data_IF_381493989488
#
_entry.id   IF_381493989488
#
_cell.length_a   1.000
_cell.length_b   1.000
_cell.length_c   1.000
_cell.angle_alpha   90.00
_cell.angle_beta   90.00
_cell.angle_gamma   90.00
#
_symmetry.space_group_name_H-M   'P 1'
#
loop_
_entity.id
_entity.type
_entity.pdbx_description
1 polymer ?
#
# COMPACT_ATOMS: atom_id res chain seq x y z
N UNK A 1 -9.75 -12.97 -19.13
CA UNK A 1 -10.29 -13.13 -17.99
C UNK A 1 -11.63 -13.66 -18.91
N UNK A 2 -12.77 -14.35 -18.39
CA UNK A 2 -14.22 -15.33 -18.62
C UNK A 2 -15.02 -13.76 -18.41
N UNK A 3 -15.92 -13.46 -19.52
CA UNK A 3 -16.65 -11.93 -18.68
C UNK A 3 -17.94 -12.44 -17.31
N UNK A 4 -17.81 -13.95 -17.30
CA UNK A 4 -18.59 -14.46 -16.05
C UNK A 4 -17.75 -14.43 -15.12
N UNK A 5 -16.72 -14.91 -14.81
CA UNK A 5 -15.54 -14.29 -13.59
C UNK A 5 -15.22 -13.03 -13.52
N UNK A 6 -15.07 -11.92 -14.22
CA UNK A 6 -15.20 -10.59 -14.30
C UNK A 6 -16.15 -10.07 -13.74
N UNK A 7 -17.54 -9.94 -13.96
CA UNK A 7 -18.77 -9.56 -13.25
C UNK A 7 -18.70 -10.16 -11.94
N UNK A 8 -18.39 -11.70 -11.26
CA UNK A 8 -18.52 -12.10 -10.06
C UNK A 8 -17.38 -11.58 -9.52
N UNK A 9 -16.15 -10.74 -9.84
CA UNK A 9 -15.00 -10.35 -9.36
C UNK A 9 -15.27 -9.02 -9.10
N UNK A 10 -16.46 -8.08 -10.11
CA UNK A 10 -16.59 -6.88 -9.60
C UNK A 10 -18.25 -7.31 -8.97
N UNK A 11 -19.27 -7.64 -8.64
CA UNK A 11 -19.79 -7.94 -7.43
C UNK A 11 -19.42 -8.19 -6.08
N UNK A 12 -18.14 -8.66 -6.34
CA UNK A 12 -17.27 -9.35 -4.69
C UNK A 12 -16.44 -7.98 -4.43
N UNK A 13 -16.25 -7.00 -5.24
CA UNK A 13 -14.88 -6.15 -4.85
C UNK A 13 -16.04 -5.11 -4.38
N UNK A 14 -17.54 -5.01 -4.80
CA UNK A 14 -18.48 -3.73 -4.66
C UNK A 14 -19.14 -4.23 -3.07
N UNK A 15 -19.37 -5.54 -3.01
CA UNK A 15 -19.71 -6.11 -1.23
C UNK A 15 -18.09 -5.77 -0.37
N UNK A 16 -17.38 -6.30 -0.48
CA UNK A 16 -16.15 -5.85 0.13
C UNK A 16 -15.95 -4.43 0.22
N UNK A 17 -16.19 -3.74 -0.33
CA UNK A 17 -16.55 -1.66 -0.69
C UNK A 17 -17.22 -1.42 0.51
N UNK A 18 -18.03 -2.13 0.69
CA UNK A 18 -19.62 -1.63 1.61
C UNK A 18 -19.20 -2.14 2.81
N UNK A 19 -18.71 -3.15 3.50
CA UNK A 19 -18.11 -3.64 4.55
C UNK A 19 -17.11 -2.78 5.07
N UNK A 20 -15.74 -2.78 4.13
CA UNK A 20 -15.23 -1.55 4.93
C UNK A 20 -14.53 -0.36 4.90
N UNK A 21 -16.17 0.32 4.24
CA UNK A 21 -16.59 2.05 3.75
C UNK A 21 -16.55 2.41 5.47
N UNK A 22 -17.09 1.49 6.66
CA UNK A 22 -17.23 2.47 7.84
C UNK A 22 -15.43 2.23 8.64
N UNK A 23 -14.67 1.58 7.82
CA UNK A 23 -13.63 1.30 8.68
C UNK A 23 -12.13 2.29 7.73
N UNK A 24 -12.94 2.78 6.62
CA UNK A 24 -12.19 3.92 6.20
C UNK A 24 -11.32 4.85 6.86
N UNK A 25 -12.06 6.01 7.37
CA UNK A 25 -11.63 6.94 8.14
C UNK A 25 -10.21 6.86 8.40
N UNK A 26 -10.31 5.94 9.73
CA UNK A 26 -9.45 5.47 10.31
C UNK A 26 -8.20 4.71 10.20
N UNK A 27 -8.57 3.77 9.43
CA UNK A 27 -7.56 3.53 8.33
C UNK A 27 -6.57 4.61 7.70
N UNK A 28 -7.04 5.39 6.96
CA UNK A 28 -6.69 6.83 6.40
C UNK A 28 -5.82 7.37 7.70
N UNK A 29 -6.08 7.74 8.52
CA UNK A 29 -5.43 8.29 10.10
C UNK A 29 -4.62 7.61 10.20
N UNK A 30 -4.41 6.61 10.34
CA UNK A 30 -3.32 5.57 10.55
C UNK A 30 -2.34 4.91 9.82
N UNK A 31 -3.03 5.12 8.66
CA UNK A 31 -1.76 5.06 7.22
C UNK A 31 -1.09 6.27 7.39
N UNK A 32 -1.54 7.29 7.72
CA UNK A 32 -0.77 8.70 7.62
C UNK A 32 0.42 8.58 8.72
N UNK A 33 -0.12 8.29 9.98
CA UNK A 33 0.83 7.92 11.15
C UNK A 33 1.90 7.30 11.01
N UNK A 34 1.74 5.75 9.82
CA UNK A 34 2.46 5.13 9.83
C UNK A 34 3.65 5.31 8.91
N UNK A 35 3.10 6.14 8.11
CA UNK A 35 4.02 7.08 6.97
C UNK A 35 5.10 8.32 7.25
N UNK A 36 4.15 9.03 8.27
CA UNK A 36 5.03 9.85 9.47
C UNK A 36 6.17 9.38 10.17
N UNK A 37 5.92 8.34 10.65
CA UNK A 37 6.98 7.24 11.66
C UNK A 37 7.98 6.81 10.66
N UNK A 38 7.58 6.27 9.48
CA UNK A 38 8.53 5.52 8.76
C UNK A 38 9.48 6.90 7.61
N UNK A 39 8.52 8.05 7.77
CA UNK A 39 9.60 9.30 7.23
C UNK A 39 10.33 10.37 7.84
N UNK A 40 10.02 10.23 9.07
CA UNK A 40 10.49 11.03 9.68
C UNK A 40 11.99 10.84 10.93
N UNK A 41 11.80 9.49 10.91
CA UNK A 41 12.92 8.89 11.71
C UNK A 41 13.72 7.94 11.44
N UNK A 42 13.96 7.72 10.18
CA UNK A 42 14.16 6.21 9.72
C UNK A 42 15.68 6.34 8.92
N UNK A 43 16.50 6.95 9.47
CA UNK A 43 18.14 6.73 8.75
C UNK A 43 18.36 5.23 7.64
N UNK A 44 17.73 4.49 7.93
CA UNK A 44 18.28 3.04 7.70
C UNK A 44 16.64 2.33 7.07
N UNK A 45 16.92 3.16 5.28
CA UNK A 45 15.69 2.37 4.28
C UNK A 45 15.14 0.72 4.75
N UNK A 46 15.91 0.19 5.39
CA UNK A 46 15.92 -1.45 5.82
C UNK A 46 14.84 -1.66 6.82
N UNK A 47 14.68 -0.78 7.71
CA UNK A 47 13.60 -0.77 8.67
C UNK A 47 12.27 0.07 8.26
N UNK A 48 11.93 0.19 7.32
CA UNK A 48 10.64 0.80 7.09
C UNK A 48 9.54 -0.66 6.77
N UNK A 49 10.47 -1.27 6.05
CA UNK A 49 9.44 -2.87 6.11
C UNK A 49 8.99 -3.54 6.99
N UNK A 50 10.23 -3.45 8.19
CA UNK A 50 9.81 -3.92 9.36
C UNK A 50 9.00 -3.23 10.14
N UNK A 51 8.99 -1.68 10.10
CA UNK A 51 7.86 -1.34 10.92
C UNK A 51 6.65 -1.39 10.04
N UNK A 52 6.54 -0.90 8.74
CA UNK A 52 5.04 -1.55 8.29
C UNK A 52 4.57 -3.03 8.84
N UNK A 53 5.67 -3.84 8.66
CA UNK A 53 5.27 -5.35 9.15
C UNK A 53 4.27 -5.14 10.67
N UNK A 54 5.40 -4.65 11.71
CA UNK A 54 4.53 -4.49 12.60
C UNK A 54 3.43 -3.50 12.72
N UNK A 55 2.94 -2.68 11.96
CA UNK A 55 1.91 -2.04 12.18
C UNK A 55 0.71 -2.74 11.92
N UNK A 56 1.16 -4.06 10.76
CA UNK A 56 -0.20 -4.71 9.92
C UNK A 56 -0.64 -5.65 11.08
N UNK A 57 0.10 -6.30 11.63
CA UNK A 57 0.58 -7.23 12.75
C UNK A 57 -0.17 -6.33 13.81
N UNK A 58 0.40 -5.37 14.67
CA UNK A 58 -0.25 -4.77 15.42
C UNK A 58 -2.30 -4.13 15.43
N UNK A 59 -2.44 -3.48 13.72
CA UNK A 59 -3.72 -3.45 13.51
C UNK A 59 -4.43 -4.87 13.88
N UNK A 60 -4.10 -5.69 12.57
CA UNK A 60 -4.54 -7.22 12.72
C UNK A 60 -5.00 -7.82 13.95
N UNK A 61 -4.10 -7.99 14.76
CA UNK A 61 -4.17 -8.16 16.30
C UNK A 61 -5.04 -7.76 17.56
N UNK A 62 -4.83 -6.05 16.78
CA UNK A 62 -5.90 -5.17 18.12
C UNK A 62 -7.46 -5.14 17.34
N UNK A 63 -7.63 -5.21 16.14
CA UNK A 63 -8.62 -4.69 15.39
C UNK A 63 -9.44 -5.73 14.33
N UNK A 64 -8.52 -7.06 14.39
CA UNK A 64 -8.82 -7.96 13.28
C UNK A 64 -8.78 -7.81 11.67
N UNK A 65 -9.23 -8.55 11.09
CA UNK A 65 -8.61 -9.02 9.81
C UNK A 65 -9.20 -7.74 8.58
N UNK A 66 -10.61 -6.95 8.98
CA UNK A 66 -11.33 -6.15 8.71
C UNK A 66 -10.56 -4.55 8.08
N UNK A 67 -10.66 -4.63 9.68
CA UNK A 67 -9.47 -3.18 9.85
C UNK A 67 -8.05 -2.99 9.07
N UNK A 68 -7.42 -4.44 9.35
CA UNK A 68 -6.18 -5.14 8.37
C UNK A 68 -6.30 -4.56 6.67
N UNK A 69 -6.99 -5.05 6.49
CA UNK A 69 -8.07 -4.85 4.95
C UNK A 69 -7.94 -3.80 4.71
N UNK A 70 -8.89 -2.99 5.66
CA UNK A 70 -9.16 -1.24 5.49
C UNK A 70 -7.58 -0.63 5.27
N UNK A 71 -6.77 -0.80 6.37
CA UNK A 71 -5.50 -0.36 5.97
C UNK A 71 -4.95 -0.41 4.70
N UNK A 72 -4.91 -1.80 4.47
CA UNK A 72 -3.97 -2.20 3.50
C UNK A 72 -4.58 -1.00 1.84
N UNK A 73 -6.07 -1.47 1.71
CA UNK A 73 -6.65 -0.15 0.88
C UNK A 73 -6.14 0.97 1.00
N UNK A 74 -6.44 1.30 2.24
CA UNK A 74 -5.80 2.77 2.11
C UNK A 74 -3.91 2.61 1.73
N UNK A 75 -3.29 2.53 2.22
CA UNK A 75 -2.25 2.25 2.09
C UNK A 75 -1.54 2.24 0.47
N UNK A 76 -2.48 1.17 -0.42
CA UNK A 76 -2.79 1.04 -1.89
C UNK A 76 -2.96 2.32 -2.27
N UNK A 77 -4.03 2.97 -1.97
CA UNK A 77 -4.62 4.60 -2.75
C UNK A 77 -3.78 5.14 -2.67
N UNK A 78 -2.83 5.43 -1.59
CA UNK A 78 -1.44 6.57 -1.18
C UNK A 78 -0.88 6.14 -2.05
N UNK A 79 -0.15 5.25 -2.07
CA UNK A 79 0.95 4.70 -3.33
C UNK A 79 0.49 4.76 -4.33
N UNK A 80 -0.58 4.68 -4.94
CA UNK A 80 -1.05 4.94 -6.20
C UNK A 80 -1.03 6.27 -6.31
N UNK A 81 -1.08 7.34 -5.57
CA UNK A 81 -1.74 8.58 -5.70
C UNK A 81 0.10 8.97 -5.98
N UNK A 82 0.98 8.87 -5.24
CA UNK A 82 2.20 9.24 -5.03
C UNK A 82 2.73 8.91 -6.24
N UNK A 83 2.48 7.78 -7.09
CA UNK A 83 3.22 7.61 -8.03
C UNK A 83 2.34 8.23 -9.19
N UNK A 84 1.58 8.12 -9.46
CA UNK A 84 0.50 8.96 -10.62
C UNK A 84 0.81 10.30 -10.14
N UNK A 85 1.70 11.17 -9.24
CA UNK A 85 1.76 12.27 -8.89
C UNK A 85 3.35 12.76 -9.50
N UNK A 86 3.97 11.53 -8.97
CA UNK A 86 5.98 11.43 -9.35
C UNK A 86 5.81 11.30 -11.36
N UNK A 87 4.88 10.89 -11.54
CA UNK A 87 4.87 10.37 -13.31
C UNK A 87 4.18 11.53 -13.92
N UNK A 88 3.27 12.39 -13.64
CA UNK A 88 3.09 13.64 -13.76
C UNK A 88 4.04 14.77 -13.96
N UNK A 89 5.10 14.62 -12.65
CA UNK A 89 6.15 15.74 -12.05
C UNK A 89 7.70 15.29 -12.80
N UNK A 90 7.52 14.45 -13.51
CA UNK A 90 8.84 13.81 -14.11
C UNK A 90 8.61 13.26 -15.64
N UNK A 91 7.28 13.71 -16.24
CA UNK A 91 6.95 13.11 -17.81
C UNK A 91 7.19 11.87 -17.89
N UNK A 92 7.15 11.02 -16.90
CA UNK A 92 7.43 9.54 -17.19
C UNK A 92 5.84 8.77 -17.13
N UNK A 93 5.50 7.83 -17.71
CA UNK A 93 4.45 6.41 -16.78
C UNK A 93 4.93 6.24 -15.78
N UNK A 94 3.34 6.28 -14.91
CA UNK A 94 3.58 5.18 -13.79
C UNK A 94 4.33 4.03 -13.94
N UNK A 95 3.92 3.20 -15.08
CA UNK A 95 5.31 2.18 -15.32
C UNK A 95 6.33 2.08 -15.38
N UNK A 96 6.95 3.04 -16.22
CA UNK A 96 8.08 3.70 -16.24
C UNK A 96 8.77 3.75 -14.67
N UNK A 97 7.85 4.50 -13.94
CA UNK A 97 8.37 4.74 -12.16
C UNK A 97 8.46 3.43 -11.33
N UNK A 98 7.54 2.13 -11.80
CA UNK A 98 7.60 1.60 -10.80
C UNK A 98 8.88 -0.04 -11.30
N UNK A 99 9.02 0.26 -12.66
CA UNK A 99 9.81 -0.52 -13.42
C UNK A 99 10.72 -0.23 -13.16
N UNK A 100 11.69 1.53 -12.71
CA UNK A 100 12.68 1.92 -12.07
C UNK A 100 12.93 1.52 -10.66
N UNK A 101 11.86 1.32 -9.92
CA UNK A 101 11.89 1.07 -8.45
C UNK A 101 11.93 -0.47 -8.41
N UNK A 102 10.88 -1.11 -9.35
CA UNK A 102 11.58 -2.87 -8.98
C UNK A 102 12.98 -3.31 -9.34
N UNK A 103 13.55 -2.47 -10.61
CA UNK A 103 15.03 -2.63 -11.14
C UNK A 103 15.60 -2.28 -9.59
N UNK A 104 15.91 -0.70 -9.09
CA UNK A 104 16.66 -0.38 -7.94
C UNK A 104 16.46 -1.42 -6.53
N UNK A 105 14.92 -1.96 -6.50
CA UNK A 105 15.23 -2.98 -5.07
C UNK A 105 15.82 -4.29 -5.40
N UNK A 106 15.70 -4.88 -6.73
CA UNK A 106 16.31 -5.96 -6.76
C UNK A 106 17.64 -5.60 -6.87
N UNK A 107 17.95 -4.65 -7.19
CA UNK A 107 19.74 -4.54 -7.64
C UNK A 107 20.84 -4.58 -6.15
N UNK A 108 19.97 -3.26 -5.45
CA UNK A 108 20.37 -3.34 -4.19
C UNK A 108 20.50 -4.74 -2.92
N UNK A 109 19.20 -5.68 -3.56
CA UNK A 109 19.14 -7.15 -2.70
C UNK A 109 20.57 -8.33 -3.43
N UNK A 110 20.86 -7.53 -4.63
CA UNK A 110 21.86 -8.30 -5.27
C UNK A 110 23.62 -7.75 -4.99
N UNK A 111 23.91 -6.68 -4.51
CA UNK A 111 25.15 -5.70 -4.28
C UNK A 111 25.09 -6.27 -2.84
N UNK A 112 24.22 -6.89 -1.50
CA UNK A 112 24.01 -7.51 -0.46
C UNK A 112 24.57 -9.43 -0.58
N UNK A 113 24.65 -9.54 -1.51
CA UNK A 113 24.64 -11.18 -1.40
C UNK A 113 26.38 -11.60 -1.99
#
# INVERSE_FOLDING_TARGET
>A
MDPLARRKMIAHVQVERQRLLPEHEEATRTTIEMLRASTSSVDDPRLVPCLNLAHLLGTRNTYGDDRLMALALSVANWATTAINDLAHHTGRTPQQILDQYETDVIADQEDLA
#
